data_IF_616354437623
#
_entry.id   IF_616354437623
#
_cell.length_a   1.000
_cell.length_b   1.000
_cell.length_c   1.000
_cell.angle_alpha   90.00
_cell.angle_beta   90.00
_cell.angle_gamma   90.00
#
_symmetry.space_group_name_H-M   'P 1'
#
loop_
_entity.id
_entity.type
_entity.pdbx_description
1 polymer ?
#
# COMPACT_ATOMS: atom_id res chain seq x y z
N UNK A 1 -33.91 24.51 -20.40
CA UNK A 1 -32.61 25.12 -20.25
C UNK A 1 -31.77 24.56 -18.59
N UNK A 2 -32.44 24.69 -17.70
CA UNK A 2 -32.62 24.51 -16.47
C UNK A 2 -32.37 22.95 -16.30
N UNK A 3 -32.79 22.07 -16.97
CA UNK A 3 -32.89 20.69 -16.99
C UNK A 3 -31.49 19.97 -17.50
N UNK A 4 -31.07 20.37 -18.08
CA UNK A 4 -29.88 20.08 -19.07
C UNK A 4 -28.53 20.86 -17.88
N UNK A 5 -28.78 21.87 -17.19
CA UNK A 5 -27.40 22.37 -16.45
C UNK A 5 -27.80 21.38 -15.15
N UNK A 6 -28.73 21.25 -14.44
CA UNK A 6 -29.13 20.44 -13.36
C UNK A 6 -28.07 18.82 -13.89
N UNK A 7 -28.67 18.69 -15.26
CA UNK A 7 -27.94 17.23 -15.46
C UNK A 7 -26.28 16.92 -15.36
N UNK A 8 -25.75 18.34 -15.55
CA UNK A 8 -24.39 18.33 -15.61
C UNK A 8 -23.80 18.23 -13.74
N UNK A 9 -24.46 19.14 -12.88
CA UNK A 9 -23.67 19.14 -11.16
C UNK A 9 -23.45 18.04 -10.88
N UNK A 10 -23.62 16.71 -11.28
CA UNK A 10 -22.93 15.61 -10.89
C UNK A 10 -21.38 15.68 -11.18
N UNK A 11 -21.58 15.71 -12.90
CA UNK A 11 -20.17 15.84 -13.54
C UNK A 11 -19.53 16.75 -13.23
N UNK A 12 -19.54 18.18 -13.13
CA UNK A 12 -19.19 19.11 -12.40
C UNK A 12 -18.45 19.00 -11.18
N UNK A 13 -19.48 18.61 -10.38
CA UNK A 13 -18.73 17.98 -8.92
C UNK A 13 -18.14 17.26 -9.15
N UNK A 14 -18.08 16.24 -9.66
CA UNK A 14 -16.84 14.91 -10.01
C UNK A 14 -15.52 15.54 -10.13
N UNK A 15 -15.32 16.63 -11.24
CA UNK A 15 -14.21 17.12 -11.83
C UNK A 15 -13.64 18.25 -11.15
N UNK A 16 -14.85 18.63 -10.31
CA UNK A 16 -14.28 19.97 -8.90
C UNK A 16 -13.51 19.03 -8.04
N UNK A 17 -14.31 18.19 -7.36
CA UNK A 17 -13.55 17.10 -6.47
C UNK A 17 -12.01 16.51 -6.89
N UNK A 18 -11.79 15.65 -8.45
CA UNK A 18 -10.48 15.35 -9.07
C UNK A 18 -9.50 16.05 -9.06
N UNK A 19 -10.07 17.51 -9.20
CA UNK A 19 -9.15 18.79 -9.62
C UNK A 19 -8.55 19.02 -8.33
N UNK A 20 -9.42 19.07 -7.04
CA UNK A 20 -9.05 19.75 -5.88
C UNK A 20 -8.18 18.32 -5.10
N UNK A 21 -8.49 17.11 -5.56
CA UNK A 21 -7.79 16.12 -5.03
C UNK A 21 -6.48 15.90 -5.30
N UNK A 22 -6.41 16.55 -6.81
CA UNK A 22 -4.76 16.43 -8.05
C UNK A 22 -4.41 17.66 -7.42
N UNK A 23 -4.86 19.04 -6.97
CA UNK A 23 -4.48 20.25 -6.60
C UNK A 23 -3.41 20.27 -4.96
N UNK A 24 -4.52 19.61 -4.43
CA UNK A 24 -3.48 19.33 -2.94
C UNK A 24 -2.47 18.43 -2.99
N UNK A 25 -2.52 17.18 -3.81
CA UNK A 25 -0.87 16.65 -4.11
C UNK A 25 0.17 17.05 -4.40
N UNK A 26 -0.33 18.24 -5.79
CA UNK A 26 0.54 18.84 -6.14
C UNK A 26 1.20 20.15 -5.00
N UNK A 27 0.62 20.54 -4.69
CA UNK A 27 0.96 21.56 -3.36
C UNK A 27 1.82 20.82 -2.29
N UNK A 28 1.36 19.63 -2.49
CA UNK A 28 2.41 18.99 -1.13
C UNK A 28 3.87 18.82 -2.34
N UNK A 29 4.04 18.02 -3.17
CA UNK A 29 4.62 18.12 -4.24
C UNK A 29 5.80 19.42 -4.51
N UNK A 30 5.02 20.26 -4.81
CA UNK A 30 5.89 22.14 -4.96
C UNK A 30 6.64 22.24 -3.57
N UNK A 31 5.91 21.74 -2.36
CA UNK A 31 6.97 22.15 -1.72
C UNK A 31 8.33 21.11 -1.37
N UNK A 32 8.33 20.32 -2.04
CA UNK A 32 9.83 19.89 -2.20
C UNK A 32 10.40 20.92 -3.93
N UNK A 33 11.52 21.13 -3.46
CA UNK A 33 12.34 21.84 -4.17
C UNK A 33 13.12 20.86 -5.29
N UNK A 34 13.39 21.65 -6.56
CA UNK A 34 14.16 20.80 -7.48
C UNK A 34 15.47 21.15 -7.06
N UNK A 35 16.07 19.59 -5.95
CA UNK A 35 17.37 19.60 -5.40
C UNK A 35 17.55 20.11 -4.41
N UNK A 36 16.41 20.59 -3.54
CA UNK A 36 16.15 20.87 -1.81
C UNK A 36 15.56 19.73 -1.12
N UNK A 37 15.79 19.90 0.51
CA UNK A 37 15.86 19.12 1.79
C UNK A 37 14.16 18.31 0.99
N UNK A 38 14.26 17.17 1.26
CA UNK A 38 13.39 16.10 1.53
C UNK A 38 12.65 16.35 3.16
N UNK A 39 11.22 16.53 2.66
CA UNK A 39 9.99 17.47 3.38
C UNK A 39 10.60 16.38 5.16
N UNK A 40 11.49 16.69 5.47
CA UNK A 40 12.14 15.86 7.00
C UNK A 40 10.74 16.27 8.09
N UNK A 41 11.12 15.10 8.81
CA UNK A 41 10.07 15.23 10.14
C UNK A 41 11.07 16.12 10.90
N UNK A 42 9.93 16.59 11.91
CA UNK A 42 10.88 17.19 12.96
C UNK A 42 11.77 16.04 13.48
N UNK A 43 13.39 16.48 13.79
CA UNK A 43 13.94 15.85 14.45
C UNK A 43 14.03 15.49 16.01
N UNK A 44 14.01 13.98 16.31
CA UNK A 44 13.83 13.81 17.36
C UNK A 44 12.11 13.18 18.07
N UNK A 45 11.75 13.42 17.49
CA UNK A 45 10.39 13.60 16.88
C UNK A 45 9.98 11.70 17.34
N UNK A 46 9.10 11.11 17.52
CA UNK A 46 8.85 9.60 17.25
C UNK A 46 8.87 9.15 15.71
N UNK A 47 8.43 10.25 14.69
CA UNK A 47 8.11 9.78 13.49
C UNK A 47 9.88 9.85 13.05
N UNK A 48 10.43 10.62 13.80
CA UNK A 48 12.04 10.61 12.59
C UNK A 48 12.93 9.23 13.65
N UNK A 49 12.35 8.72 14.44
CA UNK A 49 12.90 7.41 15.34
C UNK A 49 12.67 6.07 14.77
N UNK A 50 11.16 6.20 14.01
CA UNK A 50 10.64 5.29 13.54
C UNK A 50 11.01 5.36 12.14
N UNK A 51 11.24 6.61 11.39
CA UNK A 51 12.25 7.04 10.49
C UNK A 51 13.46 6.17 9.74
N UNK A 52 14.55 6.20 11.08
CA UNK A 52 15.41 5.76 10.88
C UNK A 52 16.30 3.81 11.35
N UNK A 53 14.61 3.37 12.26
CA UNK A 53 14.78 2.26 12.39
C UNK A 53 14.19 1.18 10.57
N UNK A 54 13.38 1.63 10.16
CA UNK A 54 13.37 1.11 8.73
C UNK A 54 13.77 0.78 7.89
N UNK A 55 13.64 -1.00 7.50
CA UNK A 55 14.39 -1.85 6.76
C UNK A 55 13.86 -2.03 5.73
N UNK A 56 14.32 -2.67 4.66
CA UNK A 56 13.77 -3.06 3.76
C UNK A 56 12.77 -4.65 4.08
N UNK A 57 11.52 -4.21 3.10
CA UNK A 57 10.92 -5.42 3.78
C UNK A 57 9.49 -4.93 4.83
N UNK A 58 9.70 -3.97 5.85
CA UNK A 58 8.88 -3.40 6.60
C UNK A 58 7.46 -2.98 5.77
N UNK A 59 6.70 -3.56 6.22
CA UNK A 59 5.23 -3.36 5.98
C UNK A 59 4.61 -1.61 6.60
N UNK A 60 3.67 -0.59 5.34
CA UNK A 60 3.06 0.43 5.82
C UNK A 60 1.82 0.06 5.60
N UNK A 61 1.05 0.66 6.09
CA UNK A 61 -0.92 0.69 5.94
C UNK A 61 -1.23 2.02 6.69
N UNK A 62 -1.92 2.11 5.38
CA UNK A 62 -3.00 3.43 6.05
C UNK A 62 -4.37 3.33 5.99
N UNK A 63 -5.17 3.94 6.94
CA UNK A 63 -6.41 4.67 6.52
C UNK A 63 -6.71 5.72 6.21
N UNK A 64 -7.02 5.73 4.54
CA UNK A 64 -6.58 6.80 3.75
C UNK A 64 -8.34 7.65 4.04
N UNK A 65 -8.10 9.06 4.20
CA UNK A 65 -9.46 10.12 3.98
C UNK A 65 -10.09 9.47 2.57
N UNK A 66 -11.34 9.25 2.46
CA UNK A 66 -12.19 9.70 0.96
C UNK A 66 -12.02 10.70 0.08
N UNK A 67 -12.28 11.74 1.25
CA UNK A 67 -12.07 12.87 -0.09
C UNK A 67 -10.70 13.80 -0.20
N UNK A 68 -9.75 12.94 0.38
CA UNK A 68 -8.00 13.28 -0.12
C UNK A 68 -8.09 12.14 -1.56
N UNK A 69 -8.70 11.22 -2.18
CA UNK A 69 -8.61 10.42 -2.89
C UNK A 69 -9.31 10.81 -4.56
N UNK A 70 -9.09 10.47 -5.30
CA UNK A 70 -10.27 10.74 -6.63
C UNK A 70 -10.81 10.15 -6.65
N UNK A 71 -12.34 10.63 -7.42
CA UNK A 71 -13.37 10.12 -7.20
C UNK A 71 -13.44 8.56 -7.37
N UNK A 72 -13.24 7.90 -8.02
CA UNK A 72 -13.21 6.52 -8.46
C UNK A 72 -12.81 6.09 -7.55
N UNK A 73 -11.53 5.98 -6.28
CA UNK A 73 -10.39 5.37 -6.13
C UNK A 73 -11.30 5.55 -4.81
N UNK A 74 -11.89 6.54 -4.36
CA UNK A 74 -12.88 7.13 -3.09
C UNK A 74 -14.01 6.55 -2.76
N UNK A 75 -14.64 6.11 -4.30
CA UNK A 75 -15.82 4.94 -4.88
C UNK A 75 -15.26 3.55 -4.61
N UNK A 76 -14.33 2.68 -4.70
CA UNK A 76 -13.98 1.84 -4.29
C UNK A 76 -13.52 1.81 -2.80
N UNK A 77 -12.83 2.80 -2.55
CA UNK A 77 -12.65 2.60 -0.77
C UNK A 77 -13.45 2.53 0.19
N UNK A 78 -14.75 3.38 -0.43
CA UNK A 78 -16.45 3.05 0.02
C UNK A 78 -16.64 2.52 0.24
N UNK A 79 -16.80 1.27 -0.97
CA UNK A 79 -17.50 0.12 -1.34
C UNK A 79 -16.86 -0.99 -0.30
N UNK A 80 -15.49 -0.98 -0.35
CA UNK A 80 -14.58 -1.97 0.29
C UNK A 80 -14.54 -1.79 1.70
N UNK A 81 -15.28 -0.60 2.09
CA UNK A 81 -14.68 -0.23 3.89
C UNK A 81 -16.63 -0.71 4.25
N UNK A 82 -17.25 -0.18 3.48
CA UNK A 82 -18.83 -0.84 3.84
C UNK A 82 -19.04 -2.32 3.92
N UNK A 83 -18.27 -2.96 3.22
CA UNK A 83 -18.46 -4.56 3.37
C UNK A 83 -17.76 -5.60 4.30
N UNK A 84 -16.19 -4.77 4.46
CA UNK A 84 -15.31 -5.46 4.93
C UNK A 84 -14.97 -4.76 5.78
N UNK A 85 -15.26 -3.78 6.07
CA UNK A 85 -14.65 -2.82 7.59
C UNK A 85 -13.60 -2.88 7.87
N UNK A 86 -12.62 -2.88 6.74
CA UNK A 86 -11.18 -3.36 7.52
C UNK A 86 -10.68 -1.76 8.23
N UNK A 87 -9.71 -2.05 9.33
CA UNK A 87 -9.32 -1.52 10.26
C UNK A 87 -8.00 0.06 8.86
N UNK A 88 -7.47 -1.13 7.43
CA UNK A 88 -6.47 -0.58 6.89
C UNK A 88 -7.00 -0.58 5.63
N UNK A 89 -7.49 0.44 4.54
CA UNK A 89 -7.52 0.47 3.39
C UNK A 89 -6.68 0.00 2.32
N UNK A 90 -5.32 0.57 2.59
CA UNK A 90 -4.04 0.31 1.44
C UNK A 90 -3.00 0.02 2.22
N UNK A 91 -2.25 -0.57 1.88
CA UNK A 91 -0.82 -0.93 2.17
C UNK A 91 0.37 -0.72 1.10
N UNK A 92 1.46 -0.71 1.94
CA UNK A 92 2.70 -0.83 0.77
C UNK A 92 3.78 -1.61 1.69
N UNK A 93 4.80 -1.59 1.49
CA UNK A 93 6.31 -2.16 1.49
C UNK A 93 7.29 -1.03 1.79
N UNK A 94 8.54 -0.98 2.75
CA UNK A 94 9.40 -0.29 2.31
C UNK A 94 10.70 -0.71 1.86
N UNK A 95 11.52 -0.09 1.04
CA UNK A 95 12.83 0.01 0.69
C UNK A 95 13.52 0.89 1.03
N UNK A 96 14.87 0.30 1.24
CA UNK A 96 15.88 0.92 1.63
C UNK A 96 17.06 0.86 0.44
N UNK A 97 17.59 2.01 -0.12
CA UNK A 97 18.24 1.25 -1.29
C UNK A 97 19.79 1.49 -1.23
N UNK A 98 20.58 1.11 -1.76
CA UNK A 98 22.45 0.82 -1.47
C UNK A 98 22.94 2.38 -0.73
N UNK A 99 22.27 3.65 -0.90
CA UNK A 99 22.67 5.26 -0.17
C UNK A 99 21.90 4.72 1.07
N UNK A 100 21.00 4.01 1.51
CA UNK A 100 20.46 4.03 2.74
C UNK A 100 19.32 5.24 2.69
N UNK A 101 18.59 5.18 1.80
CA UNK A 101 17.63 6.31 1.17
C UNK A 101 16.50 5.31 1.63
N UNK A 102 15.32 5.75 1.69
CA UNK A 102 14.11 4.78 2.00
C UNK A 102 12.71 5.60 1.17
N UNK A 103 12.04 4.33 1.23
CA UNK A 103 11.36 4.25 -0.36
C UNK A 103 9.47 3.54 0.21
N UNK A 104 8.69 4.01 -0.16
CA UNK A 104 7.86 3.37 0.11
C UNK A 104 7.14 2.45 -1.33
N UNK A 105 7.17 1.26 -1.60
CA UNK A 105 6.54 0.44 -2.28
C UNK A 105 5.05 0.32 -2.85
N UNK A 106 4.56 0.29 -3.30
CA UNK A 106 2.99 -0.22 -3.34
C UNK A 106 2.10 0.24 -4.83
N UNK A 107 1.36 -0.56 -4.74
CA UNK A 107 0.11 -0.52 -6.05
C UNK A 107 -0.90 0.13 -5.49
N UNK A 108 -1.04 1.49 -6.67
CA UNK A 108 -2.30 2.35 -6.07
C UNK A 108 -3.13 2.11 -7.10
N UNK A 109 -4.30 2.54 -6.70
CA UNK A 109 -5.73 2.36 -8.01
C UNK A 109 -4.76 3.10 -9.32
N UNK A 110 -3.86 3.68 -9.70
CA UNK A 110 -3.25 4.06 -10.54
C UNK A 110 -2.58 2.99 -11.37
N UNK A 111 -1.50 3.10 -10.72
CA UNK A 111 -0.38 2.55 -10.94
C UNK A 111 0.67 1.89 -9.85
N UNK A 112 1.60 1.10 -9.97
CA UNK A 112 2.72 0.58 -8.97
C UNK A 112 3.22 2.05 -8.97
N UNK A 113 3.52 2.34 -7.63
CA UNK A 113 5.12 3.57 -7.51
C UNK A 113 5.72 3.38 -6.49
N UNK A 114 7.32 3.87 -6.31
CA UNK A 114 8.06 3.77 -5.62
C UNK A 114 8.38 5.02 -5.29
N UNK A 115 8.17 6.11 -4.15
CA UNK A 115 8.09 6.97 -3.73
C UNK A 115 8.98 7.09 -2.64
N UNK A 116 9.61 8.66 -2.22
CA UNK A 116 10.56 8.71 -0.99
C UNK A 116 9.23 8.12 0.48
N UNK A 117 10.04 7.54 1.02
CA UNK A 117 9.00 7.25 2.29
C UNK A 117 8.56 9.07 3.05
N UNK A 118 9.47 10.15 3.30
CA UNK A 118 9.03 11.38 3.85
C UNK A 118 8.04 12.07 3.31
N UNK A 119 7.93 12.23 2.08
CA UNK A 119 6.70 12.92 0.70
C UNK A 119 5.73 11.90 1.21
N UNK A 120 6.09 10.13 0.69
CA UNK A 120 4.28 9.75 0.90
C UNK A 120 3.95 9.44 2.02
N UNK A 121 4.32 9.64 3.30
CA UNK A 121 3.83 9.87 4.31
C UNK A 121 2.96 11.27 4.45
N UNK A 122 3.86 12.55 4.67
CA UNK A 122 3.09 13.96 4.25
C UNK A 122 2.18 14.36 3.78
N UNK A 123 2.56 13.37 2.02
CA UNK A 123 1.69 13.71 1.35
C UNK A 123 -0.04 12.83 1.57
N UNK A 124 -0.44 12.01 2.27
CA UNK A 124 -1.19 10.54 2.26
C UNK A 124 -2.45 10.74 2.80
N UNK A 125 -2.62 12.63 3.68
CA UNK A 125 -3.58 12.56 4.26
C UNK A 125 -4.61 11.52 4.58
N UNK A 126 -3.95 10.70 5.31
CA UNK A 126 -4.43 9.18 5.88
C UNK A 126 -4.72 9.69 7.39
N UNK A 127 -5.66 8.91 7.89
CA UNK A 127 -6.75 9.55 9.36
C UNK A 127 -5.51 8.66 10.02
N UNK A 128 -5.22 7.26 9.66
CA UNK A 128 -4.16 6.72 10.23
C UNK A 128 -2.98 6.20 9.52
N UNK A 129 -1.69 6.02 9.93
CA UNK A 129 -0.44 5.15 9.42
C UNK A 129 -0.39 4.30 10.17
N UNK A 130 0.32 3.32 9.75
CA UNK A 130 1.08 2.21 10.94
C UNK A 130 2.14 1.64 10.24
N UNK A 131 3.05 1.25 10.53
CA UNK A 131 4.35 0.61 9.95
C UNK A 131 4.45 -0.85 10.96
N UNK A 132 4.86 -2.10 10.28
CA UNK A 132 4.58 -3.50 11.20
C UNK A 132 6.05 -3.88 10.25
N UNK A 133 7.38 -3.42 11.66
CA UNK A 133 8.88 -4.04 11.05
C UNK A 133 8.55 -5.66 10.91
N UNK A 134 9.95 -5.67 10.13
CA UNK A 134 9.92 -7.16 9.81
C UNK A 134 11.09 -7.56 10.52
N UNK A 135 11.25 -8.34 11.41
CA UNK A 135 12.60 -8.54 12.21
C UNK A 135 12.95 -10.06 11.63
N UNK A 136 14.47 -9.52 10.79
CA UNK A 136 15.40 -10.47 10.23
C UNK A 136 16.42 -9.94 9.79
N UNK A 137 17.38 -10.85 9.57
CA UNK A 137 18.62 -10.29 8.65
C UNK A 137 18.74 -10.11 7.22
N UNK A 138 18.70 -9.08 7.02
CA UNK A 138 18.54 -8.13 5.61
C UNK A 138 20.01 -9.22 4.49
N UNK A 139 19.88 -9.80 3.82
CA UNK A 139 20.97 -10.52 2.79
C UNK A 139 20.85 -9.20 1.61
N UNK A 140 22.37 -9.78 1.20
CA UNK A 140 22.05 -8.92 -0.07
C UNK A 140 21.50 -9.52 -1.59
N UNK A 141 21.03 -10.66 -1.28
CA UNK A 141 20.65 -11.49 -2.49
C UNK A 141 19.12 -10.98 -2.20
N UNK A 142 18.31 -10.78 -0.87
CA UNK A 142 17.02 -10.22 -0.96
C UNK A 142 17.13 -8.70 -1.29
N UNK A 143 18.09 -7.90 -1.04
CA UNK A 143 18.39 -6.35 -1.25
C UNK A 143 18.74 -6.29 -2.84
N UNK A 144 19.00 -7.30 -3.76
CA UNK A 144 19.24 -7.47 -5.19
C UNK A 144 17.70 -8.14 -5.98
N UNK A 145 17.22 -8.75 -5.05
CA UNK A 145 15.56 -9.23 -5.46
C UNK A 145 14.82 -7.88 -5.36
N UNK A 146 14.84 -7.55 -4.42
CA UNK A 146 13.74 -6.32 -4.03
C UNK A 146 13.88 -5.28 -5.09
N UNK A 147 15.60 -5.03 -5.33
CA UNK A 147 15.91 -4.28 -6.97
C UNK A 147 15.37 -4.83 -8.05
N UNK A 148 15.31 -5.65 -8.25
CA UNK A 148 14.86 -6.17 -9.33
C UNK A 148 13.71 -6.13 -9.64
N UNK A 149 12.84 -6.81 -8.41
CA UNK A 149 11.08 -6.35 -8.05
C UNK A 149 10.61 -4.89 -8.60
N UNK A 150 11.51 -4.05 -7.74
CA UNK A 150 10.82 -3.05 -7.99
C UNK A 150 11.66 -2.16 -9.65
N UNK A 151 11.95 -2.72 -10.13
CA UNK A 151 12.79 -2.25 -11.68
C UNK A 151 11.80 -2.68 -13.03
N UNK A 152 11.59 -4.04 -12.21
CA UNK A 152 10.49 -5.17 -13.05
C UNK A 152 8.97 -4.40 -12.92
N UNK A 153 8.55 -4.18 -12.41
CA UNK A 153 7.25 -3.49 -11.82
C UNK A 153 7.00 -2.38 -11.63
N UNK A 154 8.34 -1.64 -12.24
CA UNK A 154 7.63 0.12 -12.17
C UNK A 154 6.50 0.74 -12.68
N UNK A 155 5.94 1.84 -12.87
CA UNK A 155 4.50 2.18 -13.49
C UNK A 155 3.96 1.20 -13.63
N UNK A 156 3.77 0.05 -13.93
CA UNK A 156 3.06 -1.33 -14.13
C UNK A 156 1.54 -0.60 -14.10
N UNK A 157 0.59 -0.81 -15.00
CA UNK A 157 -0.89 -0.54 -14.60
C UNK A 157 -1.64 -0.87 -13.97
N UNK A 158 -2.09 -0.05 -12.48
CA UNK A 158 -3.19 -0.90 -11.56
C UNK A 158 -4.15 -2.17 -11.76
N UNK A 159 -4.16 -2.91 -11.44
CA UNK A 159 -5.11 -4.03 -11.56
C UNK A 159 -6.37 -3.94 -11.29
N UNK A 160 -6.51 -2.67 -10.39
CA UNK A 160 -7.84 -2.11 -10.34
C UNK A 160 -8.64 -1.69 -11.47
N UNK A 161 -9.66 -2.07 -12.06
CA UNK A 161 -10.50 -1.56 -12.99
C UNK A 161 -11.63 -1.15 -12.49
N UNK A 162 -12.55 -0.16 -12.72
CA UNK A 162 -13.58 0.33 -13.03
C UNK A 162 -14.65 -0.96 -13.12
N UNK A 163 -14.56 -1.63 -13.86
CA UNK A 163 -15.17 -3.16 -13.73
C UNK A 163 -15.21 -3.71 -12.86
N UNK A 164 -13.94 -3.88 -11.78
CA UNK A 164 -13.87 -4.94 -10.80
C UNK A 164 -14.87 -4.24 -9.80
N UNK A 165 -14.52 -2.31 -9.79
CA UNK A 165 -15.62 -1.61 -8.74
C UNK A 165 -16.62 -1.72 -8.43
N UNK A 166 -17.62 -1.44 -9.92
CA UNK A 166 -18.92 -1.82 -9.52
C UNK A 166 -19.25 -3.28 -9.74
N UNK A 167 -18.61 -4.51 -10.59
CA UNK A 167 -18.70 -5.60 -9.99
C UNK A 167 -18.78 -6.11 -8.58
N UNK A 168 -17.81 -5.34 -7.52
CA UNK A 168 -17.79 -5.04 -6.20
C UNK A 168 -19.39 -4.52 -5.88
N UNK A 169 -20.09 -3.89 -6.22
CA UNK A 169 -21.09 -2.56 -6.37
C UNK A 169 -22.38 -3.83 -6.39
N UNK A 170 -22.40 -4.75 -7.52
CA UNK A 170 -23.45 -5.23 -7.56
C UNK A 170 -23.41 -6.85 -6.98
N UNK A 171 -22.61 -7.12 -6.95
CA UNK A 171 -22.23 -8.62 -6.31
C UNK A 171 -21.11 -8.54 -5.34
N UNK A 172 -21.98 -8.45 -3.73
CA UNK A 172 -20.98 -8.31 -2.86
C UNK A 172 -20.40 -10.00 -2.18
N UNK A 173 -21.12 -11.01 -2.96
CA UNK A 173 -20.54 -12.31 -2.28
C UNK A 173 -19.53 -12.72 -3.21
N UNK A 174 -19.14 -12.07 -4.12
CA UNK A 174 -18.10 -13.05 -5.49
C UNK A 174 -17.08 -12.43 -4.89
N UNK A 175 -17.25 -11.17 -4.15
CA UNK A 175 -15.63 -10.58 -3.59
C UNK A 175 -14.95 -11.16 -2.52
N UNK A 176 -15.96 -12.32 -2.23
CA UNK A 176 -15.54 -13.40 -0.50
C UNK A 176 -14.96 -14.48 -1.49
N UNK A 177 -15.50 -14.39 -2.70
CA UNK A 177 -15.14 -16.02 -3.25
C UNK A 177 -13.71 -15.61 -4.41
N UNK A 178 -12.72 -15.61 -4.51
CA UNK A 178 -11.93 -14.97 -5.60
C UNK A 178 -11.49 -16.20 -6.07
N UNK A 179 -11.59 -16.70 -7.05
CA UNK A 179 -11.17 -17.75 -8.00
C UNK A 179 -9.29 -17.44 -7.81
N UNK A 180 -8.61 -18.25 -8.37
CA UNK A 180 -7.01 -17.97 -8.71
C UNK A 180 -7.04 -16.98 -9.92
N UNK A 181 -7.54 -17.15 -10.62
CA UNK A 181 -7.71 -16.40 -11.74
C UNK A 181 -8.29 -14.59 -11.78
N UNK A 182 -8.79 -14.58 -11.10
CA UNK A 182 -9.69 -13.37 -10.39
C UNK A 182 -8.91 -11.93 -10.43
N UNK A 183 -8.72 -10.79 -10.33
CA UNK A 183 -8.08 -10.11 -10.25
C UNK A 183 -7.90 -9.24 -8.66
N UNK A 184 -6.63 -9.36 -8.09
CA UNK A 184 -7.19 -9.40 -6.71
C UNK A 184 -7.45 -7.98 -5.89
N UNK A 185 -8.70 -8.30 -5.08
CA UNK A 185 -9.81 -7.14 -4.36
C UNK A 185 -9.14 -6.27 -3.71
N UNK A 186 -7.78 -6.49 -3.47
CA UNK A 186 -6.59 -5.48 -2.62
C UNK A 186 -5.48 -5.23 -3.03
N UNK A 187 -5.37 -4.77 -4.57
CA UNK A 187 -4.13 -5.29 -5.35
C UNK A 187 -2.77 -4.92 -4.58
N UNK A 188 -2.87 -3.94 -3.48
CA UNK A 188 -1.96 -3.63 -2.94
C UNK A 188 -1.27 -4.47 -2.13
N UNK A 189 -2.32 -5.32 -1.82
CA UNK A 189 -2.11 -6.46 -0.54
C UNK A 189 -1.40 -7.60 -1.74
N UNK A 190 -1.72 -7.70 -2.66
CA UNK A 190 -0.94 -8.89 -3.67
C UNK A 190 0.18 -8.50 -4.12
N UNK A 191 0.43 -6.96 -4.10
CA UNK A 191 1.68 -6.62 -4.57
C UNK A 191 2.88 -6.86 -3.74
N UNK A 192 2.22 -6.51 -2.59
CA UNK A 192 2.57 -6.91 -1.24
C UNK A 192 3.52 -8.40 -1.32
N UNK A 193 2.38 -9.29 -0.96
CA UNK A 193 2.34 -10.71 -1.34
C UNK A 193 3.75 -11.28 -2.57
N UNK A 194 3.66 -10.43 -3.62
CA UNK A 194 4.06 -10.88 -4.91
C UNK A 194 5.56 -10.37 -4.60
N UNK A 195 6.28 -9.16 -4.00
CA UNK A 195 7.37 -8.59 -3.95
C UNK A 195 8.07 -9.43 -2.42
N UNK A 196 7.27 -9.94 -1.67
CA UNK A 196 7.71 -11.15 -0.80
C UNK A 196 8.27 -12.54 -1.31
N UNK A 197 7.12 -12.43 -2.22
CA UNK A 197 7.37 -13.92 -2.75
C UNK A 197 8.86 -13.65 -4.42
N UNK A 198 8.76 -13.03 -4.86
CA UNK A 198 10.16 -12.31 -5.31
C UNK A 198 11.30 -12.25 -4.29
N UNK A 199 11.26 -11.90 -3.52
CA UNK A 199 12.20 -11.33 -2.19
C UNK A 199 12.66 -12.70 -1.68
N UNK A 200 11.89 -14.16 -1.81
CA UNK A 200 12.19 -15.42 -1.18
C UNK A 200 11.87 -15.39 0.34
N UNK A 201 10.67 -14.29 0.67
CA UNK A 201 10.02 -14.72 2.11
C UNK A 201 8.85 -15.06 2.07
N UNK A 202 8.14 -15.63 1.12
CA UNK A 202 6.72 -16.32 1.15
C UNK A 202 6.33 -17.11 -0.06
N UNK A 203 5.51 -17.57 -0.49
CA UNK A 203 5.24 -18.61 -1.37
C UNK A 203 3.50 -17.43 -1.72
N UNK A 204 3.69 -16.79 -2.76
CA UNK A 204 2.65 -15.98 -3.05
C UNK A 204 1.40 -16.67 -3.21
N UNK A 205 1.45 -17.95 -3.79
CA UNK A 205 0.05 -19.06 -3.93
C UNK A 205 -0.59 -19.66 -2.54
N UNK A 206 0.43 -19.94 -1.61
CA UNK A 206 0.39 -20.19 -0.12
C UNK A 206 1.16 -19.30 1.09
N UNK A 207 0.15 -18.29 1.18
CA UNK A 207 0.71 -17.53 2.48
C UNK A 207 0.20 -17.58 3.82
N UNK A 208 -0.33 -18.48 3.77
CA UNK A 208 -0.99 -19.33 5.01
C UNK A 208 -1.42 -20.71 5.27
N UNK A 209 -0.66 -21.30 6.86
CA UNK A 209 -1.35 -22.53 6.69
C UNK A 209 -2.56 -22.85 7.33
N UNK A 210 -3.83 -21.80 6.94
CA UNK A 210 -5.09 -22.05 7.04
C UNK A 210 -5.58 -22.62 5.84
N UNK A 211 -6.61 -23.16 6.25
CA UNK A 211 -7.87 -23.92 5.37
C UNK A 211 -9.70 -22.71 4.81
N UNK A 212 -9.49 -22.23 3.67
CA UNK A 212 -8.38 -21.82 2.57
C UNK A 212 -7.05 -21.28 3.10
N UNK A 213 -6.13 -21.89 2.16
CA UNK A 213 -4.76 -21.13 2.55
C UNK A 213 -5.21 -19.36 1.39
N UNK A 214 -4.99 -18.70 2.15
CA UNK A 214 -4.45 -17.03 1.80
C UNK A 214 -3.50 -16.93 0.47
N UNK A 215 -3.73 -16.56 -0.54
CA UNK A 215 -2.77 -16.29 -2.04
C UNK A 215 -3.05 -14.43 -1.65
N UNK A 216 -2.15 -14.52 -3.18
CA UNK A 216 -1.96 -13.00 -3.52
C UNK A 216 -3.22 -12.74 -3.78
N UNK A 217 -3.93 -13.41 -4.41
CA UNK A 217 -5.46 -12.67 -5.10
C UNK A 217 -6.44 -12.25 -4.03
N UNK A 218 -6.26 -13.06 -2.93
CA UNK A 218 -7.57 -13.26 -1.85
C UNK A 218 -6.94 -12.16 -0.46
N UNK A 219 -5.45 -12.38 -0.74
CA UNK A 219 -5.24 -11.55 0.67
C UNK A 219 -5.48 -10.05 0.79
N UNK A 220 -5.39 -9.44 2.38
CA UNK A 220 -6.18 -8.50 2.62
C UNK A 220 -4.97 -7.59 3.46
N UNK A 221 -5.02 -6.16 3.56
CA UNK A 221 -4.51 -5.55 4.26
C UNK A 221 -4.60 -5.81 5.69
N UNK A 222 -5.69 -6.36 5.99
CA UNK A 222 -6.35 -6.92 7.47
C UNK A 222 -5.17 -8.21 7.80
N UNK A 223 -5.02 -9.21 6.69
CA UNK A 223 -4.49 -10.26 6.98
C UNK A 223 -2.79 -10.03 7.27
N UNK A 224 -2.40 -9.16 6.12
CA UNK A 224 -1.11 -8.86 6.37
C UNK A 224 -0.69 -8.05 7.79
N UNK A 225 -1.47 -7.50 8.05
CA UNK A 225 -1.37 -6.53 9.76
C UNK A 225 -1.39 -7.67 11.02
N UNK A 226 -2.18 -9.07 10.61
CA UNK A 226 -2.38 -10.18 11.78
C UNK A 226 -1.00 -10.76 11.53
N UNK A 227 -0.37 -10.35 12.37
CA UNK A 227 1.68 -10.54 12.46
C UNK A 227 1.19 -12.19 12.41
N UNK A 228 0.66 -13.26 13.26
CA UNK A 228 1.08 -15.05 13.12
C UNK A 228 0.56 -15.46 12.03
N UNK A 229 -0.43 -14.83 10.97
CA UNK A 229 -1.02 -15.26 10.04
C UNK A 229 -0.35 -16.06 8.68
N UNK A 230 0.54 -15.02 8.74
CA UNK A 230 1.37 -15.00 7.25
C UNK A 230 2.98 -15.81 7.68
N UNK A 231 3.03 -16.68 6.78
CA UNK A 231 4.07 -17.70 6.63
C UNK A 231 5.49 -17.30 6.36
N UNK A 232 6.05 -16.83 7.03
CA UNK A 232 7.57 -16.72 6.72
C UNK A 232 8.61 -17.39 6.07
N UNK A 233 9.43 -17.65 5.22
CA UNK A 233 10.08 -18.44 4.88
C UNK A 233 11.74 -17.84 5.74
N UNK A 234 12.33 -18.81 5.62
CA UNK A 234 14.03 -18.98 6.51
C UNK A 234 14.87 -18.62 5.12
N UNK A 235 15.54 -18.13 4.97
CA UNK A 235 15.98 -17.75 3.85
C UNK A 235 17.53 -18.19 3.23
N UNK A 236 17.99 -18.53 5.01
CA UNK A 236 19.25 -19.23 5.12
C UNK A 236 19.11 -20.52 6.05
N UNK A 237 19.70 -21.09 6.28
CA UNK A 237 20.13 -22.51 7.13
C UNK A 237 20.81 -21.21 8.49
N UNK A 238 21.92 -20.92 8.10
CA UNK A 238 22.94 -19.64 8.73
C UNK A 238 21.87 -18.67 9.46
N UNK A 239 20.53 -18.49 9.26
CA UNK A 239 19.88 -16.87 9.90
C UNK A 239 19.64 -17.89 11.39
N UNK A 240 20.53 -17.19 12.29
CA UNK A 240 19.90 -17.75 13.71
C UNK A 240 18.61 -17.62 14.37
N UNK A 241 18.01 -16.38 13.60
CA UNK A 241 16.28 -16.38 14.09
C UNK A 241 15.49 -16.18 12.92
N UNK A 242 14.25 -17.23 13.07
CA UNK A 242 13.09 -16.89 11.98
C UNK A 242 12.94 -16.25 11.57
N UNK A 243 12.38 -15.29 10.28
CA UNK A 243 11.97 -13.85 10.13
C UNK A 243 10.12 -13.62 10.91
N UNK A 244 10.42 -12.65 11.72
CA UNK A 244 8.92 -12.46 12.81
C UNK A 244 8.75 -10.94 12.39
N UNK A 245 7.07 -10.90 11.86
CA UNK A 245 6.64 -9.21 12.56
C UNK A 245 6.75 -9.03 13.57
N UNK A 246 6.98 -7.52 13.74
CA UNK A 246 7.50 -6.96 15.51
C UNK A 246 5.81 -6.59 15.50
N UNK A 247 5.62 -5.39 16.42
CA UNK A 247 4.14 -4.69 17.04
C UNK A 247 4.13 -3.72 15.78
N UNK A 248 2.54 -3.43 15.39
CA UNK A 248 2.05 -2.27 15.34
C UNK A 248 2.68 -1.12 15.54
N UNK A 249 3.39 -0.16 14.81
CA UNK A 249 3.95 1.30 15.31
C UNK A 249 3.46 2.51 14.50
N UNK A 250 2.54 3.03 15.33
CA UNK A 250 1.36 3.91 14.86
C UNK A 250 2.40 5.59 14.71
N UNK A 251 2.55 5.98 13.09
CA UNK A 251 2.69 7.19 13.05
C UNK A 251 2.28 8.11 13.11
N UNK A 252 2.42 9.59 14.03
CA UNK A 252 1.60 10.30 14.01
C UNK A 252 2.01 11.73 13.08
N UNK A 253 1.69 12.04 12.52
CA UNK A 253 2.05 13.25 11.79
C UNK A 253 1.30 14.54 12.76
N UNK A 254 2.08 15.12 13.21
CA UNK A 254 2.01 16.13 14.12
C UNK A 254 1.59 17.55 13.61
#
# INVERSE_FOLDING_TARGET
MAARVLALLPIAGVAAWSGNATLTRMRHDVRAPPGGEALDFVTGSMDDTIMETLETGDLVFFQRKLSALQPLAALHTWVVRRQLNPRFDHCGWVYVDRLGRKFIVEETLAKVQCRPYSARMLTSEASEITVLPLKMQRSKELQDAASAFISEQASRTSRISLRHTVLALINPDEMRKAGSDAAPLFPCAAFVAEAYDAMGLVDKDRLTDAQPPLSAATVTPRDLAARSKIRLQKQSERQEAAPAFGRLLPIRLE
#
